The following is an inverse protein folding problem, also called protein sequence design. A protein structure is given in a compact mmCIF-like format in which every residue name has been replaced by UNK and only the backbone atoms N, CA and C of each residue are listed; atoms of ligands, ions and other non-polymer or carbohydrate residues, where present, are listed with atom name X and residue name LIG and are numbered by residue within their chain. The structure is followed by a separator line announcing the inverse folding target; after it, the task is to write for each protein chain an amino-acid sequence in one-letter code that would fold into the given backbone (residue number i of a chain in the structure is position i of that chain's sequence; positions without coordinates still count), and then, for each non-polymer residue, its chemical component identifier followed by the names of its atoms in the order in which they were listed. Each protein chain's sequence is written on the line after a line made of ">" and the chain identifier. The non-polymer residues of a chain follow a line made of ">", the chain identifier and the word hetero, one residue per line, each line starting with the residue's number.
data_IF_415219761975
#
_entry.id   IF_415219761975
#
_cell.length_a   1.000
_cell.length_b   1.000
_cell.length_c   1.000
_cell.angle_alpha   90.00
_cell.angle_beta   90.00
_cell.angle_gamma   90.00
#
_symmetry.space_group_name_H-M   'P 1'
#
loop_
_entity.id
_entity.type
_entity.pdbx_description
1 polymer ?
#
# COMPACT_ATOMS: atom_id res chain seq x y z
N UNK A 1 -7.93 -46.16 20.72
CA UNK A 1 -8.67 -44.91 19.57
C UNK A 1 -7.00 -44.91 19.25
N UNK A 2 -6.36 -44.65 17.57
CA UNK A 2 -4.92 -44.76 17.26
C UNK A 2 -5.19 -43.38 17.04
N UNK A 3 -4.03 -42.50 17.29
CA UNK A 3 -4.18 -41.09 16.47
C UNK A 3 -3.28 -41.34 15.43
N UNK A 4 -3.58 -41.13 14.15
CA UNK A 4 -3.50 -40.43 13.26
C UNK A 4 -2.20 -39.31 13.21
N UNK A 5 -0.56 -39.92 13.28
CA UNK A 5 -0.07 -38.68 13.50
C UNK A 5 0.35 -38.17 12.13
N UNK A 6 -0.37 -36.74 11.67
CA UNK A 6 -0.09 -36.15 10.51
C UNK A 6 1.21 -35.83 10.09
N UNK A 7 1.99 -36.35 9.11
CA UNK A 7 3.11 -36.55 8.63
C UNK A 7 3.62 -35.26 8.16
N UNK A 8 4.94 -34.68 8.49
CA UNK A 8 5.33 -33.48 8.13
C UNK A 8 5.35 -32.90 6.12
N UNK A 9 5.33 -34.16 5.76
CA UNK A 9 5.22 -33.57 4.15
C UNK A 9 3.53 -33.65 4.21
N UNK A 10 2.42 -33.99 4.94
CA UNK A 10 1.17 -33.33 4.79
C UNK A 10 0.83 -32.15 5.40
N UNK A 11 1.94 -31.58 6.30
CA UNK A 11 1.96 -30.55 6.86
C UNK A 11 2.39 -29.34 5.85
N UNK A 12 3.67 -30.15 5.25
CA UNK A 12 4.48 -29.11 4.17
C UNK A 12 2.96 -29.07 2.51
N UNK A 13 2.74 -30.11 2.34
CA UNK A 13 1.64 -29.71 1.49
C UNK A 13 0.22 -29.08 1.58
N UNK A 14 0.16 -28.90 3.23
CA UNK A 14 -1.14 -28.21 3.29
C UNK A 14 -0.64 -26.35 3.47
N UNK A 15 0.75 -26.52 3.93
CA UNK A 15 1.30 -24.95 3.39
C UNK A 15 1.14 -24.54 2.15
N UNK A 16 1.79 -25.23 1.65
CA UNK A 16 1.99 -24.98 0.01
C UNK A 16 0.62 -24.97 -0.50
N UNK A 17 -0.06 -25.51 -0.22
CA UNK A 17 -2.04 -25.33 -1.15
C UNK A 17 -2.31 -23.85 -0.34
N UNK A 18 -2.22 -23.66 0.87
CA UNK A 18 -2.48 -22.77 1.68
C UNK A 18 -1.79 -21.43 1.14
N UNK A 19 -0.78 -21.31 0.80
CA UNK A 19 -0.01 -20.25 0.16
C UNK A 19 -0.19 -19.96 -1.66
N UNK A 20 -0.91 -21.24 -1.96
CA UNK A 20 -1.35 -21.16 -3.50
C UNK A 20 -2.96 -20.81 -3.74
N UNK A 21 -3.55 -21.24 -2.26
CA UNK A 21 -4.84 -20.65 -2.24
C UNK A 21 -5.13 -19.00 -2.28
N UNK A 22 -4.22 -18.26 -1.56
CA UNK A 22 -4.01 -17.24 -1.31
C UNK A 22 -3.69 -16.37 -2.78
N UNK A 23 -4.38 -15.63 -3.01
CA UNK A 23 -4.30 -14.49 -4.52
C UNK A 23 -2.41 -13.71 -3.99
N UNK A 24 -1.87 -13.47 -5.21
CA UNK A 24 -0.28 -13.17 -5.08
C UNK A 24 -1.22 -11.70 -4.81
N UNK A 25 -2.12 -10.82 -4.58
CA UNK A 25 -2.67 -9.80 -4.55
C UNK A 25 -2.46 -9.12 -3.13
N UNK A 26 -1.35 -9.55 -2.47
CA UNK A 26 -1.33 -8.98 -0.82
C UNK A 26 -0.60 -7.54 -1.07
N UNK A 27 -1.21 -6.78 -1.16
CA UNK A 27 -1.44 -5.71 -0.29
C UNK A 27 -0.43 -4.41 -0.19
N UNK A 28 -0.35 -4.04 -1.52
CA UNK A 28 0.84 -2.81 -1.91
C UNK A 28 -0.64 -1.98 -2.50
N UNK A 29 -1.06 -0.82 -1.60
CA UNK A 29 -1.86 0.04 -1.98
C UNK A 29 -0.94 0.72 -3.42
N UNK A 30 -1.95 1.45 -4.60
CA UNK A 30 -0.94 2.00 -5.45
C UNK A 30 0.14 3.12 -4.84
N UNK A 31 1.11 3.45 -5.71
CA UNK A 31 1.86 4.76 -5.14
C UNK A 31 1.34 6.17 -5.43
N UNK A 32 0.56 6.81 -4.37
CA UNK A 32 -0.17 8.25 -4.12
C UNK A 32 -1.67 7.64 -4.04
N UNK A 33 -1.68 6.66 -3.64
CA UNK A 33 -3.51 6.28 -3.25
C UNK A 33 -2.96 6.65 -1.84
N UNK A 34 -3.47 7.72 -0.73
CA UNK A 34 -3.25 8.20 -0.05
C UNK A 34 -4.54 7.91 1.06
N UNK A 35 -5.54 7.78 0.81
CA UNK A 35 -6.59 7.71 1.47
C UNK A 35 -6.87 6.02 1.56
N UNK A 36 -6.28 5.10 0.87
CA UNK A 36 -6.18 3.54 0.60
C UNK A 36 -7.33 3.37 0.37
N UNK A 37 -7.94 3.56 -0.61
CA UNK A 37 -9.57 3.01 -1.53
C UNK A 37 -9.03 2.35 -2.67
N UNK A 38 -7.93 1.97 -2.61
CA UNK A 38 -7.51 1.15 -3.90
C UNK A 38 -7.32 1.81 -5.17
N UNK A 39 -7.64 3.36 -5.12
CA UNK A 39 -7.69 3.76 -6.56
C UNK A 39 -6.75 5.58 -6.28
N UNK A 40 -5.93 5.93 -7.11
CA UNK A 40 -5.18 7.41 -7.23
C UNK A 40 -6.14 8.00 -7.72
N UNK A 41 -6.86 9.12 -7.11
CA UNK A 41 -7.33 10.07 -7.66
C UNK A 41 -7.53 11.53 -7.00
N UNK A 42 -8.62 12.23 -7.20
CA UNK A 42 -8.11 13.89 -6.91
C UNK A 42 -8.26 13.81 -5.25
N UNK A 43 -9.40 12.71 -4.81
CA UNK A 43 -9.26 12.77 -2.81
C UNK A 43 -7.66 12.95 -2.78
N UNK A 44 -6.55 11.88 -3.24
CA UNK A 44 -5.16 11.76 -2.68
C UNK A 44 -4.57 13.10 -2.97
N UNK A 45 -4.94 13.91 -4.60
CA UNK A 45 -4.64 14.99 -4.60
C UNK A 45 -4.86 16.29 -3.43
N UNK A 46 -5.84 15.94 -3.09
CA UNK A 46 -6.30 16.78 -1.49
C UNK A 46 -5.63 16.70 -0.48
N UNK A 47 -5.73 15.36 -0.20
CA UNK A 47 -4.55 15.03 0.69
C UNK A 47 -3.37 15.61 0.76
N UNK A 48 -2.86 15.31 -0.32
CA UNK A 48 -1.31 16.00 -1.14
C UNK A 48 -1.19 17.46 -0.60
N UNK A 49 -2.15 17.88 -1.01
CA UNK A 49 -2.43 19.39 -1.46
C UNK A 49 -2.45 20.25 0.10
N UNK A 50 -3.06 19.43 1.08
CA UNK A 50 -3.36 19.66 2.76
C UNK A 50 -1.93 19.79 3.37
N UNK A 51 -1.05 18.74 3.21
CA UNK A 51 0.30 18.29 3.22
C UNK A 51 0.91 19.65 2.68
N UNK A 52 0.85 20.05 1.69
CA UNK A 52 2.16 20.76 0.71
C UNK A 52 2.69 21.79 1.85
N UNK A 53 4.11 21.37 1.63
CA UNK A 53 5.09 22.37 2.24
C UNK A 53 5.29 21.83 3.10
N UNK A 54 4.98 21.29 4.13
CA UNK A 54 5.26 20.56 4.96
C UNK A 54 6.53 19.59 5.28
N UNK A 55 7.11 19.88 6.38
CA UNK A 55 8.47 18.54 7.04
C UNK A 55 7.82 18.34 8.20
N UNK A 56 8.73 17.03 8.41
CA UNK A 56 9.14 16.37 9.83
C UNK A 56 8.71 17.56 10.91
N UNK A 57 7.60 17.40 12.10
CA UNK A 57 7.46 18.72 12.60
C UNK A 57 6.22 19.66 12.69
N UNK A 58 6.08 19.48 11.21
CA UNK A 58 4.99 20.79 10.63
C UNK A 58 3.21 19.88 11.58
N UNK A 59 2.89 21.15 11.75
CA UNK A 59 1.35 20.69 12.27
C UNK A 59 0.68 19.89 11.35
N UNK A 60 1.08 20.14 9.83
CA UNK A 60 0.14 19.73 8.51
C UNK A 60 0.90 18.61 8.00
N UNK A 61 2.28 18.15 8.57
CA UNK A 61 2.90 16.91 8.33
C UNK A 61 2.04 15.71 8.18
N UNK A 62 1.99 15.52 6.96
CA UNK A 62 1.61 13.84 6.63
C UNK A 62 2.54 12.91 5.72
N UNK A 63 3.58 11.78 6.38
CA UNK A 63 4.39 11.14 5.99
C UNK A 63 3.81 10.42 4.88
N UNK A 64 2.42 9.96 4.82
CA UNK A 64 2.45 9.41 3.73
C UNK A 64 2.15 9.93 2.51
N UNK A 65 2.03 11.74 2.55
CA UNK A 65 2.17 12.32 1.49
C UNK A 65 3.77 12.39 0.88
N UNK A 66 4.68 12.44 1.62
CA UNK A 66 6.28 12.31 1.11
C UNK A 66 6.07 11.17 0.39
N UNK A 67 5.96 10.98 -0.93
CA UNK A 67 6.01 10.48 -1.66
C UNK A 67 7.37 10.10 -2.04
N UNK A 68 8.02 10.24 -2.20
CA UNK A 68 10.10 10.49 -2.30
C UNK A 68 10.65 10.26 -1.65
N UNK A 69 10.37 10.63 -0.08
CA UNK A 69 10.59 10.41 1.35
C UNK A 69 12.15 11.51 1.10
N UNK A 70 11.92 12.31 0.96
CA UNK A 70 13.14 13.28 0.81
C UNK A 70 12.57 14.18 2.28
N UNK A 71 11.62 13.86 3.18
CA UNK A 71 11.36 14.62 4.25
C UNK A 71 10.74 15.91 3.71
N UNK A 72 10.37 16.22 2.63
CA UNK A 72 9.29 17.78 1.83
C UNK A 72 8.02 16.91 1.46
N UNK A 73 6.69 17.60 1.73
CA UNK A 73 5.76 17.65 0.82
C UNK A 73 5.93 19.12 -0.62
N UNK A 74 6.09 18.23 -1.73
CA UNK A 74 6.12 19.22 -2.74
C UNK A 74 6.00 19.28 -4.22
N UNK A 75 6.28 19.91 -4.91
CA UNK A 75 5.92 19.28 -5.94
C UNK A 75 6.37 18.40 -7.05
N UNK A 76 7.10 17.57 -6.41
CA UNK A 76 7.76 16.16 -6.66
C UNK A 76 6.90 15.41 -6.38
N UNK A 77 6.99 15.21 -5.42
CA UNK A 77 5.52 14.49 -4.43
C UNK A 77 4.09 14.45 -5.69
N UNK A 78 3.86 15.59 -5.27
CA UNK A 78 2.58 15.74 -6.64
C UNK A 78 3.19 15.18 -7.97
N UNK A 79 4.21 15.40 -8.59
CA UNK A 79 4.69 14.73 -9.97
C UNK A 79 4.69 13.21 -9.89
N UNK A 80 4.82 12.23 -8.41
CA UNK A 80 4.60 10.79 -8.24
C UNK A 80 3.18 10.75 -8.11
N UNK A 81 2.27 11.52 -7.42
CA UNK A 81 1.19 11.11 -7.51
C UNK A 81 0.01 11.42 -8.94
N UNK A 82 0.95 12.40 -9.98
CA UNK A 82 0.13 12.69 -11.10
C UNK A 82 0.47 11.73 -12.03
N UNK A 83 1.71 10.54 -11.57
CA UNK A 83 2.39 9.81 -12.52
C UNK A 83 1.49 8.44 -12.90
N UNK A 84 0.79 8.10 -11.46
CA UNK A 84 -0.09 7.09 -10.55
C UNK A 84 -1.53 7.31 -10.91
N UNK A 85 -1.82 8.44 -11.57
CA UNK A 85 -3.31 8.74 -11.44
C UNK A 85 -4.34 7.94 -12.13
N UNK A 86 -5.23 7.58 -11.66
CA UNK A 86 -6.33 6.42 -12.65
C UNK A 86 -5.68 5.15 -11.71
N UNK A 87 -4.81 4.99 -11.62
CA UNK A 87 -4.00 3.46 -11.09
C UNK A 87 -5.10 3.31 -10.31
N UNK A 88 -5.43 2.08 -10.26
CA UNK A 88 -6.56 0.87 -9.51
C UNK A 88 -6.31 -0.85 -9.49
N UNK A 89 -6.70 -1.04 -8.15
CA UNK A 89 -6.44 -2.51 -7.69
C UNK A 89 -7.88 -2.81 -8.15
N UNK A 90 -8.72 -4.00 -9.06
CA UNK A 90 -9.94 -4.41 -9.17
C UNK A 90 -9.56 -6.24 -8.51
N UNK A 91 -10.43 -6.22 -7.92
CA UNK A 91 -11.09 -7.59 -6.96
C UNK A 91 -11.67 -7.79 -7.63
#
# INVERSE_FOLDING_TARGET
>A
MRAKTVGLASLILLAAVLMALVPNSYCCFPVGDLDRNWVVDMRDLGILARAFGSYPNSTNWNPDADLNGDGFVDIRDAGILLRHFGERVEW
#
